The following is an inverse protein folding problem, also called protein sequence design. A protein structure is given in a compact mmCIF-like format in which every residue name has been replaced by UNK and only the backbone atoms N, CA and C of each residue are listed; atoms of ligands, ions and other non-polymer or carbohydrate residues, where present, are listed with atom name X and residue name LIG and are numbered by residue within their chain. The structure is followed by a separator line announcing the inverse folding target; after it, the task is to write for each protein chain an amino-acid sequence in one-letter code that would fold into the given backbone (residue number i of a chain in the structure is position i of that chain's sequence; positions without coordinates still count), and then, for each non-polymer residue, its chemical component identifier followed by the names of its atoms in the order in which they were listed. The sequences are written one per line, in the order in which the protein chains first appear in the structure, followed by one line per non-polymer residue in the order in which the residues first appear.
data_IF_395578103755
#
_entry.id   IF_395578103755
#
_cell.length_a   1.000
_cell.length_b   1.000
_cell.length_c   1.000
_cell.angle_alpha   90.00
_cell.angle_beta   90.00
_cell.angle_gamma   90.00
#
_symmetry.space_group_name_H-M   'P 1'
#
loop_
_entity.id
_entity.type
_entity.pdbx_description
1 polymer ?
#
# COMPACT_ATOMS: atom_id res chain seq x y z
N UNK A 1 7.29 3.93 -48.28
CA UNK A 1 6.84 3.11 -49.08
C UNK A 1 8.11 2.55 -50.19
N UNK A 2 7.71 1.42 -49.54
CA UNK A 2 8.36 0.23 -50.11
C UNK A 2 7.25 -1.45 -50.67
N UNK A 3 6.94 -1.81 -51.85
CA UNK A 3 6.12 -3.24 -51.95
C UNK A 3 7.18 -4.52 -52.54
N UNK A 4 6.87 -5.11 -51.64
CA UNK A 4 7.27 -6.58 -52.32
C UNK A 4 6.44 -7.99 -52.07
N UNK A 5 6.07 -8.33 -53.04
CA UNK A 5 4.98 -9.16 -53.22
C UNK A 5 6.16 -10.43 -53.50
N UNK A 6 5.34 -11.77 -52.64
CA UNK A 6 5.75 -13.23 -53.33
C UNK A 6 5.48 -13.91 -52.22
N UNK A 7 4.45 -15.16 -52.15
CA UNK A 7 3.87 -15.76 -53.43
C UNK A 7 3.03 -16.57 -52.54
N UNK A 8 1.94 -17.37 -52.93
CA UNK A 8 1.65 -18.62 -52.53
C UNK A 8 2.12 -19.84 -52.45
N UNK A 9 2.06 -20.43 -51.49
CA UNK A 9 2.24 -22.12 -51.84
C UNK A 9 1.59 -22.99 -50.95
N UNK A 10 0.23 -23.75 -51.46
CA UNK A 10 -0.68 -24.45 -51.26
C UNK A 10 -0.08 -26.14 -51.02
N UNK A 11 0.13 -26.65 -50.34
CA UNK A 11 0.53 -27.89 -50.09
C UNK A 11 -1.02 -28.53 -49.16
N UNK A 12 -1.83 -28.98 -50.02
CA UNK A 12 -3.06 -30.07 -49.28
C UNK A 12 -2.23 -31.59 -49.14
N UNK A 13 -2.26 -31.95 -48.00
CA UNK A 13 -3.40 -33.79 -47.55
C UNK A 13 -2.80 -33.39 -46.25
N UNK A 14 -4.24 -34.45 -46.00
CA UNK A 14 -4.19 -35.20 -44.41
C UNK A 14 -5.39 -35.25 -44.24
N UNK A 15 -6.46 -35.84 -44.85
CA UNK A 15 -7.68 -36.28 -44.71
C UNK A 15 -7.89 -37.25 -43.19
N UNK A 16 -8.16 -37.26 -42.06
CA UNK A 16 -8.66 -38.26 -41.26
C UNK A 16 -9.70 -37.70 -40.84
N UNK A 17 -10.81 -38.72 -41.16
CA UNK A 17 -12.15 -38.82 -40.62
C UNK A 17 -11.97 -39.53 -39.43
N UNK A 18 -12.62 -39.17 -38.48
CA UNK A 18 -12.57 -39.34 -36.88
C UNK A 18 -14.61 -38.91 -36.53
N UNK A 19 -15.27 -40.15 -36.12
CA UNK A 19 -16.27 -39.70 -36.41
C UNK A 19 -16.73 -39.86 -34.53
N UNK A 20 -17.49 -38.85 -33.87
CA UNK A 20 -18.47 -39.03 -32.79
C UNK A 20 -18.06 -39.18 -31.48
N UNK A 21 -18.31 -38.03 -30.73
CA UNK A 21 -18.33 -37.50 -29.17
C UNK A 21 -18.35 -36.25 -29.48
N UNK A 22 -20.06 -36.06 -28.54
CA UNK A 22 -20.14 -34.55 -28.18
C UNK A 22 -20.02 -34.68 -26.54
N UNK A 23 -18.71 -34.38 -26.56
CA UNK A 23 -18.20 -34.31 -24.78
C UNK A 23 -18.58 -32.21 -24.77
N UNK A 24 -19.89 -31.85 -24.25
CA UNK A 24 -19.81 -30.91 -23.35
C UNK A 24 -18.75 -30.67 -22.10
N UNK A 25 -17.60 -30.00 -22.81
CA UNK A 25 -16.71 -29.20 -22.11
C UNK A 25 -17.50 -28.71 -21.17
N UNK A 26 -17.13 -29.35 -19.78
CA UNK A 26 -18.06 -28.35 -18.70
C UNK A 26 -17.22 -27.02 -18.55
N UNK A 27 -17.81 -26.36 -18.05
CA UNK A 27 -17.11 -24.71 -17.93
C UNK A 27 -15.52 -25.39 -16.88
N UNK A 28 -14.62 -24.67 -17.42
CA UNK A 28 -13.16 -24.52 -16.28
C UNK A 28 -13.42 -23.38 -15.38
N UNK A 29 -14.26 -24.30 -14.39
CA UNK A 29 -14.18 -23.56 -13.19
C UNK A 29 -12.47 -23.18 -13.00
N UNK A 30 -12.36 -22.05 -13.35
CA UNK A 30 -10.79 -21.29 -12.54
C UNK A 30 -10.86 -22.12 -11.52
N UNK A 31 -10.28 -22.96 -10.73
CA UNK A 31 -10.70 -23.57 -9.33
C UNK A 31 -9.33 -22.56 -9.10
N UNK A 32 -9.54 -21.96 -7.52
CA UNK A 32 -8.27 -21.24 -6.61
C UNK A 32 -7.35 -22.35 -6.19
N UNK A 33 -6.25 -22.19 -6.72
CA UNK A 33 -5.27 -23.12 -6.20
C UNK A 33 -4.94 -24.06 -7.75
N UNK A 34 -3.03 -23.65 -7.95
CA UNK A 34 -3.00 -24.58 -9.13
C UNK A 34 -2.02 -25.65 -9.23
N UNK A 35 -1.87 -26.51 -10.18
CA UNK A 35 -1.92 -27.93 -10.45
C UNK A 35 -1.23 -28.05 -9.15
N UNK A 36 -1.62 -28.70 -7.92
CA UNK A 36 -0.70 -29.62 -7.37
C UNK A 36 -0.82 -29.30 -5.69
N UNK A 37 -1.64 -28.36 -5.75
CA UNK A 37 -1.71 -27.85 -4.43
C UNK A 37 -2.82 -28.84 -3.39
N UNK A 38 -2.54 -29.04 -2.04
CA UNK A 38 -3.50 -29.61 -1.29
C UNK A 38 -4.41 -28.30 -0.82
N UNK A 39 -6.05 -29.31 -0.45
CA UNK A 39 -6.76 -28.22 0.16
C UNK A 39 -6.26 -27.36 1.17
N UNK A 40 -5.42 -27.91 2.38
CA UNK A 40 -4.94 -27.09 3.42
C UNK A 40 -3.97 -26.32 2.68
N UNK A 41 -3.08 -26.65 1.85
CA UNK A 41 -2.52 -25.27 1.61
C UNK A 41 -3.09 -24.19 0.54
N UNK A 42 -4.52 -23.94 0.07
CA UNK A 42 -4.66 -23.49 -0.48
C UNK A 42 -5.70 -22.52 0.67
N UNK A 43 -5.89 -23.19 1.44
CA UNK A 43 -6.73 -22.20 3.10
C UNK A 43 -5.72 -21.41 3.36
N UNK A 44 -4.52 -21.75 3.55
CA UNK A 44 -3.62 -21.04 4.31
C UNK A 44 -3.11 -19.72 3.24
N UNK A 45 -2.62 -19.80 1.98
CA UNK A 45 -2.69 -19.02 1.29
C UNK A 45 -4.00 -17.95 0.92
N UNK A 46 -5.12 -18.50 1.32
CA UNK A 46 -5.96 -17.38 1.14
C UNK A 46 -6.20 -16.77 2.54
N UNK A 47 -6.06 -17.52 3.69
CA UNK A 47 -5.77 -16.61 5.04
C UNK A 47 -4.45 -15.83 5.12
N UNK A 48 -3.57 -16.20 4.44
CA UNK A 48 -2.25 -15.48 4.26
C UNK A 48 -2.63 -13.85 3.45
N UNK A 49 -3.49 -14.15 2.65
CA UNK A 49 -4.26 -12.86 1.57
C UNK A 49 -5.37 -12.28 2.30
N UNK A 50 -5.67 -12.56 3.15
CA UNK A 50 -6.63 -11.73 3.81
C UNK A 50 -5.87 -10.98 4.80
N UNK A 51 -5.49 -11.36 5.68
CA UNK A 51 -4.36 -11.17 6.81
C UNK A 51 -3.72 -10.08 5.86
N UNK A 52 -3.17 -10.03 5.07
CA UNK A 52 -2.06 -8.86 4.14
C UNK A 52 -3.19 -8.16 3.68
N UNK A 53 -4.34 -8.14 3.06
CA UNK A 53 -5.23 -7.36 2.79
C UNK A 53 -6.29 -6.33 3.84
N UNK A 54 -6.14 -6.91 5.38
CA UNK A 54 -6.47 -6.17 6.04
C UNK A 54 -5.25 -5.47 7.01
N UNK A 55 -4.35 -5.65 6.45
CA UNK A 55 -2.62 -4.57 7.07
C UNK A 55 -2.82 -3.58 5.70
N UNK A 56 -3.08 -4.20 4.53
CA UNK A 56 -3.36 -3.19 3.97
C UNK A 56 -4.21 -2.00 3.79
N UNK A 57 -5.29 -2.19 4.62
CA UNK A 57 -5.93 -1.22 4.58
C UNK A 57 -6.19 -0.48 6.17
N UNK A 58 -5.39 -1.71 6.64
CA UNK A 58 -4.72 -0.18 8.33
C UNK A 58 -4.04 0.66 7.56
N UNK A 59 -2.79 0.28 6.94
CA UNK A 59 -1.18 1.27 6.63
C UNK A 59 -2.75 2.30 5.49
N UNK A 60 -3.25 1.71 4.45
CA UNK A 60 -4.05 2.52 3.45
C UNK A 60 -4.64 4.03 4.53
N UNK A 61 -5.41 3.77 5.42
CA UNK A 61 -5.77 5.08 6.35
C UNK A 61 -5.32 6.17 6.44
N UNK A 62 -3.57 6.01 6.25
CA UNK A 62 -2.72 7.07 6.72
C UNK A 62 -2.35 7.49 4.98
N UNK A 63 -2.63 7.32 4.09
CA UNK A 63 -2.16 7.60 2.64
C UNK A 63 -3.75 8.09 2.30
N UNK A 64 -5.38 7.95 2.62
CA UNK A 64 -6.23 8.38 2.70
C UNK A 64 -6.04 9.74 3.72
N UNK A 65 -5.37 9.74 4.86
CA UNK A 65 -5.57 10.78 5.66
C UNK A 65 -4.63 11.88 4.89
N UNK A 66 -2.99 11.43 4.43
CA UNK A 66 -1.86 12.50 3.47
C UNK A 66 -3.29 13.43 2.48
N UNK A 67 -3.88 12.14 2.02
CA UNK A 67 -4.50 12.53 0.56
C UNK A 67 -5.52 14.10 0.82
N UNK A 68 -5.85 13.93 2.30
CA UNK A 68 -7.02 15.27 2.92
C UNK A 68 -6.50 16.21 3.29
N UNK A 69 -4.99 16.57 3.26
CA UNK A 69 -4.15 17.28 4.37
C UNK A 69 -4.32 18.98 4.03
N UNK A 70 -4.47 19.56 4.51
CA UNK A 70 -5.12 20.82 4.57
C UNK A 70 -3.47 21.54 3.73
N UNK A 71 -3.61 22.79 3.20
CA UNK A 71 -2.25 23.26 2.91
C UNK A 71 -1.66 24.09 3.82
N UNK A 72 -0.69 24.59 3.86
CA UNK A 72 -0.12 25.77 4.20
C UNK A 72 -0.32 27.37 3.93
N UNK A 73 -0.69 28.06 4.41
CA UNK A 73 -1.18 29.64 4.17
C UNK A 73 0.00 30.49 4.62
N UNK A 74 0.73 30.57 3.51
CA UNK A 74 1.63 31.43 3.43
C UNK A 74 1.37 33.44 3.93
N UNK A 75 0.29 33.76 3.86
CA UNK A 75 0.07 34.97 3.71
C UNK A 75 0.54 35.70 5.11
N UNK A 76 0.81 35.16 6.08
CA UNK A 76 2.23 36.02 7.15
C UNK A 76 2.14 34.75 7.96
N UNK A 77 3.44 35.16 8.62
CA UNK A 77 4.00 33.86 9.62
C UNK A 77 3.17 33.09 10.32
N UNK A 78 2.30 34.21 11.14
CA UNK A 78 1.09 33.50 12.00
C UNK A 78 0.58 32.63 11.48
N UNK A 79 -0.43 32.88 10.66
CA UNK A 79 -1.25 31.51 9.57
C UNK A 79 -0.29 30.62 8.77
N UNK A 80 1.04 31.08 8.44
CA UNK A 80 1.65 29.56 8.32
C UNK A 80 2.07 28.95 9.50
N UNK A 81 2.18 29.55 10.60
CA UNK A 81 2.83 28.63 11.97
C UNK A 81 1.14 27.46 12.21
N UNK A 82 -0.17 28.51 12.12
CA UNK A 82 -1.24 28.07 12.36
C UNK A 82 -1.60 26.94 11.53
N UNK A 83 -1.36 26.97 10.19
CA UNK A 83 -2.02 25.83 9.73
C UNK A 83 -0.81 24.75 9.26
N UNK A 84 0.62 25.31 9.34
CA UNK A 84 1.52 23.80 9.62
C UNK A 84 1.07 23.15 10.95
N UNK A 85 0.50 23.65 11.79
CA UNK A 85 0.01 23.03 13.08
C UNK A 85 -0.99 22.04 12.38
N UNK A 86 -1.99 22.63 12.11
CA UNK A 86 -3.36 21.87 11.41
C UNK A 86 -3.17 20.79 10.41
N UNK A 87 -1.77 20.86 9.47
CA UNK A 87 -1.20 20.16 8.73
C UNK A 87 -0.47 18.55 9.71
N UNK A 88 0.25 18.92 10.68
CA UNK A 88 0.77 18.01 11.46
C UNK A 88 -0.37 17.52 12.39
N UNK A 89 -1.42 18.00 12.69
CA UNK A 89 -2.15 17.62 13.28
C UNK A 89 -3.37 16.08 12.42
N UNK A 90 -3.43 16.53 10.97
CA UNK A 90 -4.03 15.67 10.00
C UNK A 90 -3.09 14.26 9.62
N UNK A 91 -1.71 14.62 9.99
CA UNK A 91 -0.72 13.73 9.69
C UNK A 91 -0.91 12.72 11.21
N UNK A 92 -0.55 13.11 12.54
CA UNK A 92 -1.19 12.50 13.88
C UNK A 92 -2.15 11.42 13.23
N UNK A 93 -3.31 12.36 12.66
CA UNK A 93 -4.76 11.55 12.99
C UNK A 93 -5.02 10.62 11.70
N UNK A 94 -3.90 10.66 10.67
CA UNK A 94 -3.55 9.39 9.96
C UNK A 94 -2.82 8.58 10.57
N UNK A 95 -1.77 8.83 11.06
CA UNK A 95 -1.22 7.87 11.67
C UNK A 95 -1.86 7.03 12.81
N UNK A 96 -2.26 7.79 13.67
CA UNK A 96 -3.40 7.14 14.73
C UNK A 96 -4.07 6.20 14.12
N UNK A 97 -5.05 6.27 13.33
CA UNK A 97 -5.64 5.62 12.04
C UNK A 97 -5.40 4.19 12.23
N UNK A 98 -3.83 3.92 11.11
CA UNK A 98 -2.95 3.09 10.57
C UNK A 98 -2.72 2.19 12.16
N UNK A 99 -2.05 2.93 13.10
CA UNK A 99 -1.99 2.26 14.37
C UNK A 99 -2.97 1.01 14.92
N UNK A 100 -4.11 2.26 15.16
CA UNK A 100 -5.59 1.48 15.59
C UNK A 100 -5.65 0.18 14.91
N UNK A 101 -5.65 0.41 13.77
CA UNK A 101 -5.76 -0.80 12.61
C UNK A 101 -5.02 -1.62 12.45
N UNK A 102 -3.66 -1.53 12.82
CA UNK A 102 -2.56 -2.38 12.75
C UNK A 102 -2.48 -3.26 14.39
N UNK A 103 -3.06 -2.70 14.99
CA UNK A 103 -3.50 -3.48 16.39
C UNK A 103 -4.36 -4.00 17.00
N UNK A 104 -4.83 -3.92 15.56
CA UNK A 104 -6.86 -4.89 15.42
C UNK A 104 -6.66 -6.18 14.48
N UNK A 105 -5.23 -6.18 14.35
CA UNK A 105 -5.05 -7.14 13.22
C UNK A 105 -4.94 -8.22 14.13
N UNK A 106 -5.44 -9.81 13.50
CA UNK A 106 -5.39 -11.18 14.52
C UNK A 106 -3.84 -11.32 14.10
N UNK A 107 -3.50 -12.34 14.70
CA UNK A 107 -1.94 -13.20 14.44
C UNK A 107 -2.19 -13.61 13.16
N UNK A 108 -0.45 -13.34 12.32
CA UNK A 108 -0.28 -13.53 11.71
C UNK A 108 -0.25 -14.79 11.16
N UNK A 109 -0.92 -15.62 9.90
CA UNK A 109 -1.08 -16.86 9.78
C UNK A 109 0.17 -16.98 9.24
N UNK A 110 1.16 -16.42 8.87
CA UNK A 110 2.25 -16.42 7.88
C UNK A 110 3.82 -16.13 9.54
N UNK A 111 4.53 -17.28 9.49
CA UNK A 111 5.66 -16.97 9.90
C UNK A 111 6.56 -15.98 9.39
N UNK A 112 7.04 -14.90 10.48
CA UNK A 112 7.59 -13.91 10.23
C UNK A 112 6.82 -12.48 9.91
N UNK A 113 5.24 -12.83 9.92
CA UNK A 113 4.11 -11.46 9.51
C UNK A 113 3.77 -10.44 10.92
N UNK A 114 3.73 -11.04 11.64
CA UNK A 114 3.65 -10.70 12.92
C UNK A 114 5.09 -9.51 13.57
N UNK A 115 6.44 -9.78 13.11
CA UNK A 115 7.43 -9.20 13.35
C UNK A 115 7.54 -7.89 12.22
N UNK A 116 7.05 -7.93 10.64
CA UNK A 116 6.60 -7.19 10.05
C UNK A 116 5.03 -6.30 11.19
N UNK A 117 4.55 -6.64 11.20
CA UNK A 117 3.41 -5.54 11.73
C UNK A 117 4.19 -4.72 12.68
N UNK A 118 5.15 -5.81 13.30
CA UNK A 118 5.30 -4.97 14.94
C UNK A 118 6.50 -3.67 14.52
N UNK A 119 7.61 -3.94 13.19
CA UNK A 119 8.16 -3.13 12.82
C UNK A 119 7.74 -1.72 12.14
N UNK A 120 6.45 -1.75 11.49
CA UNK A 120 5.62 -1.10 11.55
C UNK A 120 4.84 -0.44 12.35
N UNK A 121 4.49 -0.80 12.75
CA UNK A 121 4.21 0.03 14.74
C UNK A 121 5.14 0.84 14.65
N UNK A 122 6.36 0.02 15.25
CA UNK A 122 7.55 1.29 15.45
C UNK A 122 7.62 2.33 14.89
N UNK A 123 8.06 1.87 13.56
CA UNK A 123 7.97 3.23 12.76
C UNK A 123 7.06 4.47 13.34
N UNK A 124 5.54 3.83 12.67
CA UNK A 124 4.42 4.67 12.37
C UNK A 124 4.41 5.46 14.06
N UNK A 125 4.89 4.85 14.97
CA UNK A 125 4.67 5.43 16.53
C UNK A 125 5.93 6.20 16.41
N UNK A 126 7.19 6.36 16.18
CA UNK A 126 8.51 6.83 16.10
C UNK A 126 8.02 8.52 14.87
N UNK A 127 7.60 8.17 14.19
CA UNK A 127 7.32 9.72 13.22
C UNK A 127 5.87 10.28 13.85
N UNK A 128 5.22 9.68 14.38
CA UNK A 128 3.98 10.22 15.38
C UNK A 128 4.29 10.96 16.44
N UNK A 129 4.82 10.09 17.20
CA UNK A 129 5.69 11.26 17.91
C UNK A 129 6.37 12.58 18.24
N UNK A 130 7.32 12.25 17.08
CA UNK A 130 8.37 13.83 16.91
C UNK A 130 7.20 14.62 15.65
N UNK A 131 5.95 13.96 15.12
CA UNK A 131 4.97 15.04 14.66
C UNK A 131 4.48 15.61 15.72
N UNK A 132 3.82 14.98 16.73
CA UNK A 132 3.49 15.55 17.56
C UNK A 132 4.30 16.57 18.56
N UNK A 133 5.35 16.14 19.01
CA UNK A 133 6.32 17.17 19.26
C UNK A 133 6.47 18.33 18.26
N UNK A 134 6.88 18.59 17.81
CA UNK A 134 6.89 19.30 16.48
C UNK A 134 5.63 20.44 16.35
N UNK A 135 4.43 19.32 16.54
CA UNK A 135 3.09 20.26 16.56
C UNK A 135 2.80 21.31 17.79
N UNK A 136 3.10 20.43 19.12
CA UNK A 136 3.76 21.01 20.17
C UNK A 136 4.16 22.30 20.56
N UNK A 137 5.62 22.61 19.78
CA UNK A 137 6.52 23.48 19.88
C UNK A 137 5.79 24.45 19.24
N UNK A 138 5.22 24.31 17.81
CA UNK A 138 4.02 25.54 16.66
C UNK A 138 3.31 26.37 17.78
N UNK A 139 2.41 25.38 18.47
CA UNK A 139 1.34 25.72 19.13
C UNK A 139 2.02 26.59 20.10
N UNK A 140 2.69 26.46 20.74
CA UNK A 140 3.65 27.22 22.29
C UNK A 140 4.23 28.44 21.90
N UNK A 141 4.26 28.51 20.43
CA UNK A 141 5.30 29.38 19.85
C UNK A 141 4.92 31.02 20.19
N UNK A 142 5.47 31.52 20.59
CA UNK A 142 5.10 33.10 20.77
C UNK A 142 4.86 34.17 19.48
N UNK A 143 3.51 34.93 18.73
CA UNK A 143 3.78 35.51 17.31
C UNK A 143 4.96 36.47 17.32
N UNK A 144 5.91 36.67 18.64
CA UNK A 144 6.80 38.06 18.41
C UNK A 144 8.05 36.67 18.05
N UNK A 145 7.89 35.92 18.05
CA UNK A 145 9.41 34.76 18.18
C UNK A 145 8.76 33.61 16.85
N UNK A 146 7.95 33.86 16.02
CA UNK A 146 7.67 33.18 14.78
C UNK A 146 8.84 33.91 13.44
N UNK A 147 9.83 32.57 13.65
CA UNK A 147 10.98 33.45 12.10
C UNK A 147 10.71 31.90 11.30
N UNK A 148 12.01 31.77 10.19
CA UNK A 148 12.09 30.94 9.32
C UNK A 148 12.21 29.65 9.72
N UNK A 149 13.33 29.69 11.18
CA UNK A 149 13.39 28.41 11.46
C UNK A 149 12.14 28.03 12.04
N UNK A 150 11.18 28.31 12.60
CA UNK A 150 10.08 27.70 13.66
C UNK A 150 9.28 27.50 12.33
N UNK A 151 9.42 27.94 11.04
CA UNK A 151 8.31 27.70 9.93
C UNK A 151 8.75 26.33 9.15
N UNK A 152 10.13 26.24 9.41
CA UNK A 152 10.33 25.10 8.89
C UNK A 152 10.38 23.87 9.67
N UNK A 153 10.18 23.60 11.25
CA UNK A 153 10.33 22.39 11.71
C UNK A 153 9.31 21.65 11.13
N UNK A 154 7.98 22.14 10.81
CA UNK A 154 7.11 21.04 10.03
C UNK A 154 7.55 20.36 9.29
N UNK A 155 8.56 20.97 8.40
CA UNK A 155 8.47 19.87 6.98
C UNK A 155 9.24 18.50 7.37
N UNK A 156 10.09 18.21 8.70
CA UNK A 156 10.72 17.36 9.09
C UNK A 156 9.90 15.80 9.55
N UNK A 157 8.53 16.00 9.86
CA UNK A 157 7.79 15.06 10.16
C UNK A 157 7.30 14.90 8.90
N UNK A 158 6.82 15.85 8.21
CA UNK A 158 6.27 15.58 6.61
C UNK A 158 7.61 14.69 5.99
N UNK A 159 8.50 14.60 5.52
CA UNK A 159 9.60 14.20 5.08
C UNK A 159 9.90 12.71 5.29
N UNK A 160 9.25 12.59 6.68
CA UNK A 160 9.71 11.16 7.36
C UNK A 160 8.25 10.33 6.95
N UNK A 161 7.16 10.74 7.30
CA UNK A 161 6.16 9.80 6.09
C UNK A 161 6.15 9.99 4.93
N UNK A 162 6.38 10.47 4.09
CA UNK A 162 6.95 10.61 3.03
C UNK A 162 7.30 9.60 2.42
N UNK A 163 8.32 9.36 3.79
CA UNK A 163 9.31 7.92 3.47
C UNK A 163 8.96 7.00 4.38
N UNK A 164 7.73 6.80 4.70
CA UNK A 164 7.37 5.63 5.59
C UNK A 164 7.16 4.51 4.60
N UNK A 165 8.31 3.72 4.93
CA UNK A 165 7.34 2.48 3.96
C UNK A 165 6.33 1.58 4.47
N UNK A 166 5.41 2.05 3.34
CA UNK A 166 3.90 1.17 4.08
C UNK A 166 4.13 0.04 3.61
N UNK A 167 4.84 -0.93 2.66
CA UNK A 167 4.55 -2.06 2.01
C UNK A 167 6.18 -2.92 1.56
N UNK A 168 7.16 -2.14 1.18
CA UNK A 168 8.50 -3.21 0.76
C UNK A 168 9.07 -3.93 2.09
N UNK A 169 8.56 -3.81 3.23
CA UNK A 169 9.08 -4.67 3.99
C UNK A 169 8.75 -5.88 3.77
N UNK A 170 7.20 -6.56 3.57
CA UNK A 170 6.92 -7.76 2.82
C UNK A 170 8.16 -8.55 2.00
N UNK A 171 8.89 -8.32 1.42
CA UNK A 171 9.64 -9.24 0.37
C UNK A 171 10.65 -9.55 1.23
N UNK A 172 11.07 -9.20 2.89
CA UNK A 172 11.88 -10.12 3.44
C UNK A 172 11.14 -11.25 3.96
N UNK A 173 10.05 -11.57 3.69
CA UNK A 173 9.05 -12.70 4.02
C UNK A 173 8.86 -13.69 2.53
N UNK A 174 9.26 -14.51 1.95
CA UNK A 174 8.40 -14.79 0.79
C UNK A 174 7.01 -15.31 0.09
N UNK A 175 6.71 -15.76 1.56
CA UNK A 175 5.12 -16.09 1.50
C UNK A 175 4.22 -14.99 2.09
N UNK A 176 4.37 -13.94 2.45
CA UNK A 176 4.08 -13.16 2.88
C UNK A 176 4.48 -11.89 1.21
N UNK A 177 5.22 -12.00 0.68
CA UNK A 177 5.07 -11.14 -0.52
C UNK A 177 4.08 -12.38 -1.41
N UNK A 178 3.87 -13.20 -1.57
CA UNK A 178 2.90 -13.90 -2.06
C UNK A 178 1.82 -13.84 -1.97
N UNK A 179 1.37 -13.61 -0.64
CA UNK A 179 0.31 -13.15 0.01
C UNK A 179 -0.49 -11.84 -0.42
N UNK A 180 0.57 -10.80 -0.32
CA UNK A 180 0.38 -9.33 -1.18
C UNK A 180 0.25 -9.19 -2.35
N UNK A 181 0.62 -10.11 -3.35
CA UNK A 181 0.02 -10.33 -4.70
C UNK A 181 -1.27 -10.94 -4.62
N UNK A 182 -1.94 -11.49 -3.91
CA UNK A 182 -3.08 -11.86 -4.00
C UNK A 182 -4.05 -11.24 -3.23
N UNK A 183 -3.62 -10.06 -2.93
CA UNK A 183 -4.33 -8.93 -2.04
C UNK A 183 -5.11 -7.90 -2.28
N UNK A 184 -6.09 -7.77 -3.31
CA UNK A 184 -6.47 -6.51 -3.55
C UNK A 184 -6.42 -5.30 -3.10
N UNK A 185 -6.88 -5.36 -2.17
CA UNK A 185 -6.29 -3.99 -1.72
C UNK A 185 -4.72 -3.49 -1.45
N UNK A 186 -3.59 -4.64 -1.17
CA UNK A 186 -2.31 -4.12 -0.83
C UNK A 186 -2.34 -3.90 -2.50
N UNK A 187 -2.69 -4.09 -3.77
CA UNK A 187 -2.17 -4.21 -5.03
C UNK A 187 -2.69 -2.47 -5.61
N UNK A 188 -4.05 -2.06 -5.03
CA UNK A 188 -4.46 -0.90 -5.54
C UNK A 188 -3.80 0.09 -4.30
N UNK A 189 -3.56 0.14 -3.01
CA UNK A 189 -2.55 0.38 -2.64
C UNK A 189 -0.99 0.95 -3.35
N UNK A 190 -0.70 -0.21 -3.75
CA UNK A 190 0.43 0.02 -4.68
C UNK A 190 0.85 0.83 -5.98
N UNK A 191 -0.44 0.65 -6.55
CA UNK A 191 -0.78 1.52 -7.74
C UNK A 191 -1.03 3.19 -6.86
N UNK A 192 -1.85 3.34 -6.10
CA UNK A 192 -1.79 4.85 -5.14
C UNK A 192 -0.41 5.59 -4.91
N UNK A 193 0.26 4.46 -4.30
CA UNK A 193 1.68 4.85 -3.64
C UNK A 193 2.41 5.48 -4.85
N UNK A 194 2.57 4.70 -5.96
CA UNK A 194 3.30 5.13 -6.58
C UNK A 194 2.79 6.03 -8.25
N UNK A 195 1.29 6.36 -7.91
CA UNK A 195 0.82 7.29 -9.03
C UNK A 195 1.22 8.76 -8.48
N UNK A 196 1.51 9.10 -6.84
CA UNK A 196 1.60 10.01 -6.25
C UNK A 196 2.68 10.78 -7.17
N UNK A 197 2.59 12.16 -7.06
CA UNK A 197 3.72 12.88 -7.41
C UNK A 197 4.83 12.92 -6.74
N UNK A 198 5.78 12.94 -6.79
CA UNK A 198 7.10 12.83 -5.70
C UNK A 198 7.74 14.75 -5.35
#
# INVERSE_FOLDING_TARGET
MRPGKSLFLVVLTGLCVGLSGCGQQPARTVEPGGPGLSQEQVRQQDAAARWADDYCVAVGSLVQGLATMPSVDPSSPHRAVRTSSELLGSVIGGLDRALDGLGKLPPSPVPGGDQVRAQAVADFQGVRDRASAVRQRLDSTDASDIDEATLGQAHGPLDEVSRLDLLNRFDTVPELATAIAHAPVCQQLTVQVTAAPR
#
